data_IF_665125142034
#
_entry.id   IF_665125142034
#
_cell.length_a   1.000
_cell.length_b   1.000
_cell.length_c   1.000
_cell.angle_alpha   90.00
_cell.angle_beta   90.00
_cell.angle_gamma   90.00
#
_symmetry.space_group_name_H-M   'P 1'
#
loop_
_entity.id
_entity.type
_entity.pdbx_description
1 polymer ?
#
# COMPACT_ATOMS: atom_id res chain seq x y z
N UNK A 1 34.30 -6.69 36.59
CA UNK A 1 32.79 -6.12 36.82
C UNK A 1 32.55 -4.75 36.01
N UNK A 2 32.15 -5.12 34.95
CA UNK A 2 31.54 -4.02 34.24
C UNK A 2 31.56 -4.54 32.49
N UNK A 3 30.53 -5.42 32.27
CA UNK A 3 29.41 -5.37 31.78
C UNK A 3 29.24 -4.90 29.87
N UNK A 4 29.29 -6.64 29.57
CA UNK A 4 29.04 -6.37 27.96
C UNK A 4 27.94 -6.15 27.61
N UNK A 5 27.09 -5.04 27.01
CA UNK A 5 26.21 -4.55 26.28
C UNK A 5 25.41 -5.98 25.45
N UNK A 6 24.49 -6.75 25.68
CA UNK A 6 24.03 -7.42 25.14
C UNK A 6 22.90 -6.66 24.31
N UNK A 7 23.41 -6.70 22.25
CA UNK A 7 22.97 -6.03 21.67
C UNK A 7 21.63 -6.69 21.69
N UNK A 8 20.31 -6.33 22.19
CA UNK A 8 19.16 -6.80 21.99
C UNK A 8 19.13 -6.78 19.99
N UNK A 9 19.41 -8.26 20.03
CA UNK A 9 18.91 -8.50 17.98
C UNK A 9 17.34 -7.74 17.96
N UNK A 10 16.95 -7.02 17.54
CA UNK A 10 15.70 -6.41 16.88
C UNK A 10 15.51 -7.29 15.68
N UNK A 11 14.79 -8.30 16.46
CA UNK A 11 13.93 -9.19 15.29
C UNK A 11 13.15 -7.97 13.96
N UNK A 12 13.45 -7.76 12.99
CA UNK A 12 12.67 -6.88 12.21
C UNK A 12 11.13 -7.78 11.95
N UNK A 13 10.07 -8.41 13.23
CA UNK A 13 8.88 -8.41 12.59
C UNK A 13 8.50 -7.42 11.70
N UNK A 14 7.68 -8.38 11.21
CA UNK A 14 7.25 -7.65 10.02
C UNK A 14 5.84 -6.58 10.33
N UNK A 15 5.98 -5.23 9.90
CA UNK A 15 5.17 -4.43 10.01
C UNK A 15 3.64 -5.23 10.00
N UNK A 16 3.02 -5.32 10.85
CA UNK A 16 1.31 -5.59 10.58
C UNK A 16 0.78 -4.58 10.25
N UNK A 17 -0.74 -4.86 9.19
CA UNK A 17 -1.48 -3.67 8.94
C UNK A 17 -2.23 -3.37 10.11
N UNK A 18 -2.72 -2.28 10.48
CA UNK A 18 -3.04 -1.14 11.83
C UNK A 18 -2.27 -0.97 12.89
N UNK A 19 -1.10 -1.42 12.86
CA UNK A 19 0.23 -0.78 13.81
C UNK A 19 0.35 0.56 13.80
N UNK A 20 0.37 1.45 12.54
CA UNK A 20 0.84 2.61 12.55
C UNK A 20 -0.46 3.46 12.59
N UNK A 21 -0.31 4.56 13.74
CA UNK A 21 -1.49 5.64 13.94
C UNK A 21 -1.08 6.73 13.00
N UNK A 22 -1.72 8.03 12.38
CA UNK A 22 -1.62 9.05 11.59
C UNK A 22 -2.02 10.15 12.77
N UNK A 23 -1.01 11.20 13.35
CA UNK A 23 -1.12 12.25 14.06
C UNK A 23 -1.52 13.67 13.58
N UNK A 24 -2.33 14.34 13.48
CA UNK A 24 -2.39 15.63 12.73
C UNK A 24 -2.61 16.75 13.84
N UNK A 25 -2.23 17.56 13.50
CA UNK A 25 -2.56 19.14 14.47
C UNK A 25 -1.17 19.28 15.64
N UNK A 26 -0.23 18.75 14.86
CA UNK A 26 0.89 18.79 16.19
C UNK A 26 1.39 19.95 15.95
N UNK A 27 1.88 20.35 16.88
CA UNK A 27 2.96 21.82 16.93
C UNK A 27 4.10 21.66 15.81
N UNK A 28 4.45 23.22 15.41
CA UNK A 28 5.84 22.68 14.28
C UNK A 28 7.27 22.90 15.05
N UNK A 29 6.85 23.16 16.46
CA UNK A 29 8.28 22.89 17.48
C UNK A 29 7.89 21.42 17.58
N UNK A 30 7.46 20.64 17.62
CA UNK A 30 7.14 19.51 18.46
C UNK A 30 8.10 18.23 17.56
N UNK A 31 8.99 17.68 18.54
CA UNK A 31 9.85 16.79 17.76
C UNK A 31 9.55 15.06 17.74
N UNK A 32 10.33 14.11 17.19
CA UNK A 32 10.15 12.40 17.56
C UNK A 32 10.25 12.45 18.92
N UNK A 33 10.97 13.16 19.71
CA UNK A 33 11.46 12.35 21.14
C UNK A 33 10.21 12.70 21.54
N UNK A 34 9.41 14.30 21.65
CA UNK A 34 8.06 14.54 22.55
C UNK A 34 7.24 13.57 22.20
N UNK A 35 7.13 13.05 20.83
CA UNK A 35 5.29 12.29 20.05
C UNK A 35 5.84 10.69 20.91
N UNK A 36 7.29 10.24 21.22
CA UNK A 36 7.88 9.02 21.68
C UNK A 36 7.19 8.88 22.69
N UNK A 37 7.84 10.02 23.30
CA UNK A 37 7.48 10.17 25.54
C UNK A 37 5.59 9.88 25.16
N UNK A 38 4.75 10.58 24.74
CA UNK A 38 3.68 10.53 24.65
C UNK A 38 3.26 9.40 24.68
N UNK A 39 3.14 9.01 22.97
CA UNK A 39 2.76 7.66 22.69
C UNK A 39 3.08 6.34 23.05
N UNK A 40 4.23 6.66 24.33
CA UNK A 40 4.77 5.39 24.79
C UNK A 40 3.69 5.21 26.30
N UNK A 41 2.91 5.77 26.69
CA UNK A 41 1.60 5.52 27.77
C UNK A 41 0.92 4.52 27.02
N UNK A 42 0.35 4.31 25.84
CA UNK A 42 -0.40 4.06 24.92
C UNK A 42 0.38 2.51 24.89
N UNK A 43 1.05 2.45 24.68
CA UNK A 43 2.16 0.50 24.48
C UNK A 43 3.57 1.11 23.78
N UNK A 44 3.79 -0.05 23.33
CA UNK A 44 6.03 0.16 22.89
C UNK A 44 5.56 0.01 21.79
N UNK A 45 6.11 1.72 21.65
CA UNK A 45 6.48 2.21 19.98
C UNK A 45 7.79 1.50 19.08
N UNK A 46 7.39 1.63 18.32
CA UNK A 46 8.14 1.03 17.41
C UNK A 46 9.44 1.96 16.59
N UNK A 47 8.37 3.07 15.75
CA UNK A 47 9.04 3.85 15.41
C UNK A 47 7.92 5.44 15.26
N UNK A 48 8.58 6.27 15.53
CA UNK A 48 8.12 7.81 15.34
C UNK A 48 8.82 8.76 14.11
N UNK A 49 7.80 9.28 13.34
CA UNK A 49 8.49 10.46 12.88
C UNK A 49 7.40 11.80 12.32
N UNK A 50 7.95 12.65 12.25
CA UNK A 50 7.75 14.13 12.13
C UNK A 50 7.78 14.28 10.22
N UNK A 51 6.40 14.67 9.82
CA UNK A 51 6.33 14.93 8.48
C UNK A 51 7.27 16.07 7.84
N UNK A 52 8.54 16.51 7.35
CA UNK A 52 9.23 17.57 7.11
C UNK A 52 8.89 17.67 5.80
N UNK A 53 8.97 18.99 5.21
CA UNK A 53 9.08 20.24 4.44
C UNK A 53 10.62 20.74 4.26
N UNK A 54 11.06 20.50 3.02
CA UNK A 54 12.13 21.45 2.46
C UNK A 54 11.61 23.11 2.05
N UNK A 55 11.94 23.94 2.87
CA UNK A 55 11.41 25.07 2.37
C UNK A 55 12.34 25.72 1.16
N UNK A 56 12.17 27.15 0.83
CA UNK A 56 12.86 27.48 -0.59
C UNK A 56 14.57 27.92 -0.08
N UNK A 57 14.29 28.21 1.55
CA UNK A 57 15.71 28.28 2.29
C UNK A 57 16.11 27.32 2.12
N UNK A 58 16.23 26.41 1.92
CA UNK A 58 16.71 24.89 2.15
C UNK A 58 16.31 24.51 3.64
N UNK A 59 15.91 25.46 4.76
CA UNK A 59 15.47 24.47 6.04
C UNK A 59 14.00 23.50 5.90
N UNK A 60 14.35 22.17 6.73
CA UNK A 60 13.24 21.44 6.85
C UNK A 60 12.48 22.04 8.26
N UNK A 61 10.96 22.36 7.53
CA UNK A 61 10.15 22.99 7.98
C UNK A 61 9.06 21.54 8.66
N UNK A 62 8.23 21.53 10.03
CA UNK A 62 7.40 20.36 10.47
C UNK A 62 6.25 20.66 9.31
N UNK A 63 5.61 19.49 9.07
CA UNK A 63 4.49 19.70 8.28
C UNK A 63 3.40 20.05 9.25
N UNK A 64 3.31 19.53 10.72
CA UNK A 64 2.61 20.34 11.33
C UNK A 64 1.50 18.72 11.61
N UNK A 65 1.80 17.12 11.07
CA UNK A 65 1.65 16.28 11.12
C UNK A 65 2.44 15.01 11.39
N UNK A 66 2.79 13.86 11.71
CA UNK A 66 3.34 12.89 12.12
C UNK A 66 2.52 11.21 12.04
N UNK A 67 3.94 10.35 12.00
CA UNK A 67 3.35 8.58 12.23
C UNK A 67 3.91 8.30 13.40
N UNK A 68 3.42 7.22 13.80
CA UNK A 68 3.80 6.14 15.12
C UNK A 68 3.41 4.83 15.03
N UNK A 69 4.76 4.41 14.89
CA UNK A 69 4.38 2.98 14.10
C UNK A 69 4.35 1.78 15.86
N UNK A 70 3.82 0.70 16.24
CA UNK A 70 3.44 0.35 17.40
C UNK A 70 4.15 -1.13 17.07
N UNK A 71 4.32 -1.88 18.34
CA UNK A 71 5.16 -2.88 17.36
C UNK A 71 3.82 -4.36 17.63
N UNK A 72 2.33 -3.61 18.11
CA UNK A 72 1.29 -4.08 17.83
C UNK A 72 0.23 -3.48 17.54
N UNK A 73 -0.95 -4.19 16.94
CA UNK A 73 -2.43 -2.89 16.33
C UNK A 73 -3.11 -2.72 17.79
N UNK A 74 -3.12 -3.77 18.75
CA UNK A 74 -3.72 -2.97 19.83
C UNK A 74 -3.12 -1.89 20.51
N UNK A 75 -2.34 -1.66 20.53
CA UNK A 75 -1.28 -0.85 21.13
C UNK A 75 -2.12 0.76 20.24
N UNK A 76 -1.80 0.22 18.79
CA UNK A 76 -2.29 1.50 18.35
C UNK A 76 -4.33 1.67 17.88
N UNK A 77 -5.04 1.10 18.55
CA UNK A 77 -6.20 1.21 18.66
C UNK A 77 -6.13 2.10 19.59
N UNK A 78 -5.75 1.24 21.20
CA UNK A 78 -5.57 2.00 22.28
C UNK A 78 -4.87 3.43 22.30
N UNK A 79 -4.21 3.89 21.57
CA UNK A 79 -4.13 5.31 21.19
C UNK A 79 -4.48 5.72 20.34
N UNK A 80 -5.23 5.38 19.97
CA UNK A 80 -6.53 6.55 19.15
C UNK A 80 -7.95 6.45 20.17
N UNK A 81 -8.27 5.44 21.17
CA UNK A 81 -8.89 5.75 21.53
C UNK A 81 -8.57 7.12 23.05
N UNK A 82 -7.29 6.43 23.64
CA UNK A 82 -6.64 7.29 25.05
C UNK A 82 -6.16 8.89 24.45
N UNK A 83 -5.36 8.72 23.29
CA UNK A 83 -4.74 10.21 23.17
C UNK A 83 -5.43 10.75 21.72
N UNK A 84 -6.39 10.67 21.77
CA UNK A 84 -7.48 11.23 20.58
C UNK A 84 -7.35 12.61 21.48
N UNK A 85 -6.92 13.96 20.77
CA UNK A 85 -7.88 15.16 21.56
C UNK A 85 -6.24 15.90 22.49
N UNK A 86 -5.23 14.86 22.92
CA UNK A 86 -4.67 15.45 23.78
C UNK A 86 -3.57 16.38 23.62
N UNK A 87 -3.66 17.30 24.33
CA UNK A 87 -2.60 18.96 24.12
C UNK A 87 -1.38 18.53 24.42
N UNK A 88 -0.33 18.40 23.14
CA UNK A 88 1.05 18.49 22.98
C UNK A 88 1.48 19.75 22.69
N UNK A 89 2.24 20.48 23.49
CA UNK A 89 2.72 22.19 23.03
C UNK A 89 1.17 22.85 23.02
N UNK A 90 0.63 22.86 23.45
CA UNK A 90 -0.83 23.74 23.13
C UNK A 90 -1.38 23.60 21.85
N UNK A 91 -0.88 22.37 21.19
CA UNK A 91 -2.41 22.19 20.25
C UNK A 91 -2.98 20.31 20.65
N UNK A 92 -4.22 20.59 20.30
CA UNK A 92 -4.81 19.17 20.47
C UNK A 92 -4.69 18.16 19.47
N UNK A 93 -4.02 17.38 19.37
CA UNK A 93 -4.03 15.95 18.93
C UNK A 93 -5.07 15.62 17.76
N UNK A 94 -4.94 15.24 16.71
CA UNK A 94 -5.76 14.01 16.15
C UNK A 94 -4.93 13.13 15.49
N UNK A 95 -5.25 11.88 16.49
CA UNK A 95 -4.82 10.39 16.38
C UNK A 95 -6.10 9.62 15.35
N UNK A 96 -5.56 9.54 14.36
CA UNK A 96 -6.20 8.18 13.17
C UNK A 96 -5.50 7.22 13.13
N UNK A 97 -5.57 5.74 12.86
CA UNK A 97 -5.38 4.61 12.44
C UNK A 97 -5.08 5.21 10.96
N UNK A 98 -3.24 4.82 10.76
CA UNK A 98 -2.78 5.38 9.72
C UNK A 98 -2.88 4.52 8.01
N UNK A 99 -3.75 4.65 7.52
CA UNK A 99 -3.80 3.94 6.13
C UNK A 99 -2.66 3.64 5.31
N UNK A 100 -1.62 4.47 5.79
CA UNK A 100 -0.25 4.36 5.11
C UNK A 100 0.58 2.99 5.10
N UNK A 101 0.13 2.29 6.73
CA UNK A 101 0.71 0.85 6.22
C UNK A 101 -0.61 -0.17 5.37
N UNK A 102 -1.32 0.52 5.67
CA UNK A 102 -2.03 -0.50 4.67
C UNK A 102 -2.01 -0.02 3.22
N UNK A 103 -1.20 0.92 2.92
CA UNK A 103 -0.64 1.63 1.56
C UNK A 103 0.89 0.92 1.16
N UNK A 104 1.56 0.73 2.45
CA UNK A 104 2.69 -0.03 2.31
C UNK A 104 2.45 -1.75 2.28
N UNK A 105 1.74 -2.21 2.87
CA UNK A 105 0.70 -3.51 2.64
C UNK A 105 -0.09 -3.73 1.25
N UNK A 106 -0.64 -2.92 1.06
CA UNK A 106 -1.40 -2.56 -0.40
C UNK A 106 0.28 -2.48 -1.63
N UNK A 107 1.19 -2.31 -1.58
CA UNK A 107 2.46 -1.76 -2.27
C UNK A 107 3.63 -3.24 -2.03
N UNK A 108 3.12 -4.02 -0.73
CA UNK A 108 4.09 -5.08 -0.09
C UNK A 108 3.77 -5.86 0.10
N UNK A 109 1.97 -5.88 0.51
CA UNK A 109 1.35 -7.47 0.61
C UNK A 109 0.30 -7.61 -0.52
N UNK A 110 0.64 -6.56 -1.46
CA UNK A 110 0.73 -7.33 -3.64
C UNK A 110 1.53 -8.60 -2.96
N UNK A 111 2.62 -8.83 -1.76
CA UNK A 111 2.81 -10.04 -1.22
C UNK A 111 2.39 -10.66 -0.74
N UNK A 112 1.10 -11.08 -0.68
CA UNK A 112 0.24 -12.11 -0.40
C UNK A 112 -0.84 -12.22 -1.06
N UNK A 113 -0.22 -12.74 -2.81
CA UNK A 113 -0.49 -13.60 -3.61
C UNK A 113 -1.02 -14.65 -2.68
N UNK A 114 -1.84 -15.05 -2.49
CA UNK A 114 -2.60 -16.63 -1.96
C UNK A 114 -2.08 -17.08 -3.29
N UNK A 115 -1.48 -18.31 -3.02
CA UNK A 115 -0.77 -19.15 -3.74
C UNK A 115 -1.74 -20.26 -4.43
N UNK A 116 -2.27 -19.75 -5.71
CA UNK A 116 -3.38 -20.19 -6.50
C UNK A 116 -1.65 -20.49 -7.38
N UNK A 117 -1.44 -21.64 -7.20
CA UNK A 117 -0.87 -22.79 -7.74
C UNK A 117 -0.77 -22.51 -9.03
N UNK A 118 0.44 -21.41 -9.14
CA UNK A 118 0.76 -21.11 -10.78
C UNK A 118 0.47 -22.36 -12.02
N UNK A 119 -0.80 -22.42 -13.02
CA UNK A 119 -0.37 -23.21 -13.97
C UNK A 119 -0.22 -22.40 -15.31
N UNK A 120 -0.27 -20.93 -15.50
CA UNK A 120 -0.19 -20.44 -16.64
C UNK A 120 1.09 -20.03 -16.85
N UNK A 121 1.31 -19.35 -18.23
CA UNK A 121 2.67 -19.01 -19.07
C UNK A 121 2.45 -17.22 -19.30
N UNK A 122 1.54 -17.01 -18.94
CA UNK A 122 0.64 -15.51 -19.41
C UNK A 122 1.13 -14.84 -18.50
N UNK A 123 1.73 -13.46 -18.55
CA UNK A 123 2.23 -11.97 -18.23
C UNK A 123 0.97 -11.16 -18.70
N UNK A 124 0.62 -10.02 -17.96
CA UNK A 124 0.37 -8.94 -18.03
C UNK A 124 1.18 -7.87 -17.69
N UNK A 125 1.77 -6.90 -18.36
CA UNK A 125 2.80 -5.91 -18.53
C UNK A 125 2.02 -4.75 -18.79
N UNK A 126 1.48 -3.76 -18.02
CA UNK A 126 1.22 -2.52 -17.65
C UNK A 126 2.22 -1.69 -17.24
N UNK A 127 1.59 0.00 -17.58
CA UNK A 127 2.56 1.46 -17.43
C UNK A 127 3.19 0.88 -18.84
N UNK A 128 3.03 0.71 -20.26
CA UNK A 128 3.42 0.52 -21.22
C UNK A 128 3.58 2.19 -21.59
N UNK A 129 4.31 2.74 -22.07
CA UNK A 129 4.63 3.94 -22.54
C UNK A 129 4.15 3.82 -23.91
N UNK A 130 3.17 5.02 -24.39
CA UNK A 130 2.38 5.21 -25.68
C UNK A 130 3.17 4.83 -26.74
N UNK A 131 4.25 5.14 -26.60
CA UNK A 131 5.16 5.28 -27.96
C UNK A 131 5.75 3.83 -28.43
N UNK A 132 5.47 2.94 -27.03
CA UNK A 132 6.15 1.50 -27.11
C UNK A 132 5.24 0.80 -28.35
N UNK A 133 5.69 -0.03 -28.74
CA UNK A 133 5.07 -0.90 -30.29
C UNK A 133 5.38 -2.14 -29.38
N UNK A 134 4.07 -3.25 -30.18
CA UNK A 134 4.14 -4.57 -30.51
C UNK A 134 5.64 -4.86 -29.97
N UNK A 135 6.41 -4.58 -31.27
CA UNK A 135 7.27 -5.53 -31.53
C UNK A 135 8.36 -5.32 -30.49
N UNK A 136 8.39 -4.17 -30.18
CA UNK A 136 9.44 -3.98 -28.82
C UNK A 136 9.33 -5.25 -27.54
N UNK A 137 7.70 -4.89 -27.16
CA UNK A 137 7.58 -5.66 -26.15
C UNK A 137 7.68 -7.08 -26.88
N UNK A 138 7.77 -7.59 -27.89
CA UNK A 138 7.82 -8.89 -28.19
C UNK A 138 9.57 -9.25 -28.30
N UNK A 139 10.12 -8.09 -28.27
CA UNK A 139 11.69 -8.26 -28.56
C UNK A 139 12.05 -8.18 -27.23
N UNK A 140 11.51 -7.81 -26.10
CA UNK A 140 11.68 -7.60 -24.68
C UNK A 140 12.10 -8.89 -24.27
N UNK A 141 10.87 -9.32 -24.40
CA UNK A 141 10.43 -11.13 -23.51
C UNK A 141 10.60 -11.98 -24.52
N UNK A 142 11.15 -11.31 -25.55
CA UNK A 142 11.89 -12.78 -26.76
C UNK A 142 13.31 -13.56 -26.09
N UNK A 143 13.89 -12.22 -25.28
CA UNK A 143 15.49 -12.80 -24.73
C UNK A 143 15.33 -13.46 -23.84
N UNK A 144 13.80 -13.93 -23.01
CA UNK A 144 14.13 -14.81 -22.08
C UNK A 144 13.41 -16.26 -22.54
N UNK A 145 12.94 -16.45 -23.87
CA UNK A 145 12.01 -17.30 -24.06
C UNK A 145 11.40 -17.26 -25.42
N UNK A 146 10.65 -18.49 -25.82
CA UNK A 146 9.26 -18.46 -26.64
C UNK A 146 8.32 -17.72 -26.60
N UNK A 147 7.53 -17.01 -26.70
CA UNK A 147 6.63 -16.13 -27.31
C UNK A 147 5.61 -16.53 -27.73
N UNK A 148 4.37 -17.60 -27.28
CA UNK A 148 3.31 -17.80 -28.01
C UNK A 148 2.43 -16.39 -28.31
N UNK A 149 2.03 -15.90 -27.76
CA UNK A 149 1.46 -14.49 -28.49
C UNK A 149 1.76 -13.46 -27.57
N UNK A 150 1.16 -12.01 -28.26
CA UNK A 150 2.12 -10.75 -27.18
C UNK A 150 0.42 -10.17 -28.36
N UNK A 151 0.03 -9.53 -27.20
CA UNK A 151 -1.13 -8.86 -27.62
C UNK A 151 -1.45 -7.44 -26.98
N UNK A 152 -1.40 -6.56 -27.68
CA UNK A 152 -1.19 -5.44 -27.13
C UNK A 152 -2.84 -4.05 -27.57
N UNK A 153 -3.93 -4.52 -26.87
CA UNK A 153 -5.14 -3.60 -26.85
C UNK A 153 -5.09 -2.16 -27.59
N UNK A 154 -5.26 -2.05 -28.58
CA UNK A 154 -5.44 -0.49 -29.13
C UNK A 154 -6.22 0.00 -28.60
N UNK A 155 -6.63 1.67 -27.93
CA UNK A 155 -7.38 2.06 -27.94
C UNK A 155 -8.37 2.61 -29.43
N UNK A 156 -9.26 2.91 -29.13
CA UNK A 156 -10.51 2.59 -31.10
C UNK A 156 -10.90 4.53 -30.96
N UNK A 157 -10.79 4.64 -29.84
CA UNK A 157 -10.81 6.24 -29.69
C UNK A 157 -9.84 7.17 -29.29
N UNK A 158 -9.03 8.10 -30.06
CA UNK A 158 -8.11 8.99 -29.72
C UNK A 158 -6.77 8.44 -30.16
N UNK A 159 -6.01 9.73 -30.59
CA UNK A 159 -4.51 9.79 -30.70
C UNK A 159 -3.30 8.52 -29.74
N UNK A 160 -3.91 7.64 -29.56
CA UNK A 160 -2.69 6.92 -28.42
C UNK A 160 -2.84 5.47 -29.45
N UNK A 161 -1.84 4.71 -29.50
CA UNK A 161 -1.26 4.00 -30.31
C UNK A 161 -1.88 2.04 -29.36
N UNK A 162 -2.23 2.36 -28.04
CA UNK A 162 -2.13 1.48 -27.27
C UNK A 162 -2.82 1.88 -25.95
N UNK A 163 -3.89 1.04 -25.34
CA UNK A 163 -4.23 1.35 -23.65
C UNK A 163 -3.15 1.53 -22.65
N UNK A 164 -1.89 1.45 -23.09
CA UNK A 164 -0.77 1.41 -21.76
C UNK A 164 -0.61 -0.12 -21.14
N UNK A 165 -1.16 -0.86 -21.38
CA UNK A 165 -1.21 -2.34 -21.26
C UNK A 165 -1.29 -3.41 -21.88
N UNK A 166 -0.27 -4.60 -22.33
CA UNK A 166 -0.63 -5.58 -23.11
C UNK A 166 -0.22 -6.99 -21.96
N UNK A 167 -0.44 -8.03 -22.87
CA UNK A 167 -0.44 -9.50 -22.62
C UNK A 167 0.56 -10.26 -23.35
N UNK A 168 1.71 -11.22 -22.62
CA UNK A 168 2.27 -12.02 -23.15
C UNK A 168 2.09 -12.97 -22.80
N UNK A 169 2.06 -14.21 -23.79
CA UNK A 169 2.55 -15.32 -23.25
C UNK A 169 3.05 -16.51 -23.86
N UNK A 170 3.62 -16.96 -23.09
CA UNK A 170 4.72 -17.33 -23.16
C UNK A 170 4.64 -18.83 -23.24
N UNK A 171 5.27 -19.82 -24.42
CA UNK A 171 5.51 -21.37 -24.53
C UNK A 171 5.94 -21.92 -23.32
N UNK A 172 6.40 -22.12 -22.72
CA UNK A 172 7.00 -22.80 -21.15
C UNK A 172 6.37 -21.83 -20.21
N UNK A 173 5.97 -22.38 -18.83
CA UNK A 173 6.13 -21.65 -17.78
C UNK A 173 7.18 -20.94 -17.05
N UNK A 174 8.18 -21.76 -17.59
CA UNK A 174 9.24 -22.15 -17.12
C UNK A 174 10.04 -20.51 -17.57
N UNK A 175 9.86 -19.97 -18.99
CA UNK A 175 10.30 -19.12 -19.58
C UNK A 175 9.67 -17.60 -18.70
N UNK A 176 8.19 -17.36 -19.12
CA UNK A 176 7.26 -16.90 -17.92
C UNK A 176 8.04 -16.13 -16.64
N UNK A 177 8.40 -17.88 -16.15
CA UNK A 177 8.98 -17.07 -14.40
C UNK A 177 10.22 -16.24 -14.21
N UNK A 178 10.98 -16.97 -15.53
CA UNK A 178 12.22 -16.24 -15.84
C UNK A 178 12.15 -14.77 -16.17
N UNK A 179 11.27 -14.22 -17.25
CA UNK A 179 11.00 -13.04 -17.46
C UNK A 179 10.23 -12.45 -16.34
N UNK A 180 9.40 -12.87 -15.85
CA UNK A 180 8.50 -12.09 -14.56
C UNK A 180 10.22 -11.68 -13.37
N UNK A 181 10.63 -12.73 -13.07
CA UNK A 181 11.84 -12.39 -11.88
C UNK A 181 12.54 -11.44 -12.75
N UNK A 182 12.96 -11.31 -13.80
CA UNK A 182 13.87 -11.14 -14.42
C UNK A 182 13.66 -8.84 -14.24
N UNK A 183 12.38 -8.96 -15.27
CA UNK A 183 12.09 -7.84 -15.59
C UNK A 183 10.51 -6.92 -14.33
N UNK A 184 10.75 -7.90 -13.52
CA UNK A 184 9.60 -7.10 -12.45
C UNK A 184 10.38 -5.99 -11.85
N UNK A 185 10.97 -6.38 -11.37
CA UNK A 185 12.32 -5.09 -10.51
C UNK A 185 13.48 -3.72 -10.86
N UNK A 186 13.33 -3.82 -12.64
CA UNK A 186 14.24 -2.73 -12.70
C UNK A 186 13.87 -2.53 -14.69
N UNK A 187 12.71 -3.22 -15.19
CA UNK A 187 12.85 -2.85 -16.48
C UNK A 187 12.31 -1.42 -16.86
N UNK A 188 12.74 -0.62 -16.96
CA UNK A 188 12.54 1.12 -17.75
C UNK A 188 12.18 1.02 -19.07
N UNK A 189 11.40 1.49 -19.91
CA UNK A 189 11.08 1.57 -21.01
C UNK A 189 10.23 3.52 -21.68
N UNK A 190 11.53 4.24 -22.26
CA UNK A 190 11.72 5.22 -22.77
C UNK A 190 11.18 6.26 -20.71
N UNK A 191 11.91 5.96 -20.21
CA UNK A 191 11.98 6.30 -19.04
C UNK A 191 10.48 5.96 -17.58
N UNK A 192 9.50 4.94 -18.00
CA UNK A 192 8.65 4.64 -17.42
C UNK A 192 9.13 3.30 -17.10
N UNK A 193 8.66 2.86 -15.38
CA UNK A 193 8.77 1.38 -15.39
C UNK A 193 7.83 0.38 -15.91
N UNK A 194 7.52 -0.45 -16.50
CA UNK A 194 6.88 -1.69 -16.71
C UNK A 194 6.44 -2.59 -15.01
N UNK A 195 5.27 -2.48 -15.58
CA UNK A 195 4.56 -3.01 -14.10
C UNK A 195 4.02 -4.60 -14.80
N UNK A 196 4.99 -5.66 -14.34
CA UNK A 196 4.36 -6.98 -14.72
C UNK A 196 3.76 -7.49 -13.45
N UNK A 197 2.63 -8.24 -14.19
CA UNK A 197 1.78 -8.86 -13.11
C UNK A 197 1.54 -10.52 -13.80
N UNK A 198 0.98 -11.40 -12.94
CA UNK A 198 0.33 -12.92 -13.61
C UNK A 198 -0.36 -12.72 -14.05
N UNK A 199 -1.00 -13.32 -15.17
CA UNK A 199 -2.54 -13.14 -15.90
C UNK A 199 -3.15 -14.06 -16.10
N UNK A 200 -4.35 -13.98 -15.29
CA UNK A 200 -5.18 -15.40 -14.72
C UNK A 200 -6.02 -15.86 -16.80
N UNK A 201 -5.75 -16.92 -16.61
CA UNK A 201 -6.03 -17.37 -18.09
C UNK A 201 -7.36 -16.82 -17.95
N UNK A 202 -8.64 -16.85 -17.71
CA UNK A 202 -10.11 -15.93 -17.64
C UNK A 202 -10.33 -14.70 -17.46
N UNK A 203 -9.32 -13.64 -17.30
CA UNK A 203 -9.53 -12.28 -16.97
C UNK A 203 -8.96 -11.92 -18.63
N UNK A 204 -10.22 -11.76 -19.29
CA UNK A 204 -10.22 -11.52 -20.82
C UNK A 204 -10.09 -9.61 -20.34
N UNK A 205 -9.39 -9.24 -21.85
CA UNK A 205 -9.64 -7.47 -21.90
C UNK A 205 -10.96 -6.68 -21.93
N UNK A 206 -11.81 -7.42 -21.47
CA UNK A 206 -12.52 -6.69 -20.81
C UNK A 206 -12.94 -6.93 -19.53
N UNK A 207 -12.81 -7.60 -18.61
CA UNK A 207 -12.76 -7.56 -16.69
C UNK A 207 -11.55 -6.00 -16.63
N UNK A 208 -10.70 -6.10 -17.32
CA UNK A 208 -9.79 -5.38 -16.90
C UNK A 208 -9.92 -3.94 -17.37
N UNK A 209 -10.75 -3.54 -18.58
CA UNK A 209 -11.66 -2.68 -18.64
C UNK A 209 -11.80 -1.60 -17.60
N UNK A 210 -12.95 -2.53 -16.93
CA UNK A 210 -13.89 -1.60 -15.66
C UNK A 210 -12.53 -1.44 -14.81
N UNK A 211 -11.48 -2.53 -14.29
CA UNK A 211 -10.39 -2.15 -13.04
C UNK A 211 -9.70 -1.25 -13.31
N UNK A 212 -9.38 -1.22 -14.84
CA UNK A 212 -8.37 0.22 -15.38
C UNK A 212 -9.46 1.34 -15.13
N UNK A 213 -10.60 1.64 -15.52
CA UNK A 213 -10.97 2.75 -15.44
C UNK A 213 -11.38 3.07 -14.14
N UNK A 214 -12.11 2.35 -13.05
CA UNK A 214 -12.12 2.40 -11.46
C UNK A 214 -10.56 2.93 -11.13
N UNK A 215 -9.28 2.57 -12.00
CA UNK A 215 -7.90 3.32 -11.00
C UNK A 215 -7.70 4.82 -11.46
N UNK A 216 -8.14 4.97 -13.00
CA UNK A 216 -7.72 6.40 -13.56
C UNK A 216 -8.54 7.52 -13.73
N UNK A 217 -10.06 7.39 -13.59
CA UNK A 217 -11.23 7.97 -13.27
C UNK A 217 -11.31 8.41 -11.62
N UNK A 218 -11.41 9.54 -10.77
CA UNK A 218 -11.85 10.13 -10.25
C UNK A 218 -13.04 10.66 -10.11
N UNK A 219 -14.40 10.16 -9.87
CA UNK A 219 -16.06 10.87 -9.94
C UNK A 219 -15.89 10.72 -8.32
N UNK A 220 -16.79 12.00 -8.07
CA UNK A 220 -16.59 12.58 -6.64
C UNK A 220 -17.56 11.72 -5.66
N UNK A 221 -16.68 11.15 -5.05
CA UNK A 221 -17.46 10.02 -3.89
C UNK A 221 -18.13 10.48 -2.49
N UNK A 222 -19.51 10.70 -2.92
CA UNK A 222 -20.69 10.85 -1.78
C UNK A 222 -21.34 9.92 -1.51
N UNK A 223 -21.82 9.08 -1.08
CA UNK A 223 -22.44 7.90 -0.72
C UNK A 223 -22.43 6.49 -0.59
N UNK A 224 -21.31 6.21 -0.16
CA UNK A 224 -21.32 4.91 0.23
C UNK A 224 -20.44 4.76 1.62
N UNK A 225 -20.50 5.57 2.60
CA UNK A 225 -19.40 5.78 4.17
C UNK A 225 -20.90 5.48 5.07
N UNK A 226 -21.87 5.86 4.57
CA UNK A 226 -23.20 5.21 5.52
C UNK A 226 -23.72 3.71 5.73
N UNK A 227 -23.22 2.87 4.53
CA UNK A 227 -24.11 1.67 4.28
C UNK A 227 -23.15 0.29 5.57
N UNK A 228 -21.83 0.97 5.79
CA UNK A 228 -20.84 0.01 5.95
C UNK A 228 -20.78 -0.13 7.39
N UNK A 229 -21.17 1.40 7.53
CA UNK A 229 -21.01 1.92 9.30
C UNK A 229 -22.42 1.24 9.68
N UNK A 230 -23.62 1.69 9.63
CA UNK A 230 -24.87 1.04 9.80
C UNK A 230 -24.92 -0.81 9.69
N UNK A 231 -24.47 -1.44 9.00
CA UNK A 231 -24.49 -2.56 8.99
C UNK A 231 -23.44 -3.24 10.50
N UNK A 232 -22.13 -2.56 10.62
CA UNK A 232 -21.29 -3.24 11.46
C UNK A 232 -22.20 -2.39 13.23
N UNK A 233 -22.72 -1.16 13.02
CA UNK A 233 -23.41 -0.84 13.99
C UNK A 233 -24.59 -1.56 14.85
N UNK A 234 -25.81 -1.52 14.07
CA UNK A 234 -26.72 -3.09 14.10
C UNK A 234 -26.30 -4.48 14.60
N UNK A 235 -24.53 -4.87 14.51
CA UNK A 235 -24.36 -6.27 14.90
C UNK A 235 -23.41 -5.94 16.39
N UNK A 236 -23.45 -4.94 16.93
CA UNK A 236 -22.61 -3.99 18.29
C UNK A 236 -24.16 -4.05 19.20
N UNK A 237 -25.80 -4.03 18.78
CA UNK A 237 -26.88 -3.66 19.40
C UNK A 237 -27.44 -5.22 20.57
N UNK A 238 -26.87 -6.10 20.17
CA UNK A 238 -27.15 -7.95 19.72
C UNK A 238 -26.17 -8.28 21.18
N UNK A 239 -25.48 -7.91 21.85
CA UNK A 239 -24.55 -8.24 22.99
C UNK A 239 -24.79 -7.79 23.83
N UNK A 240 -25.51 -6.64 24.50
CA UNK A 240 -25.62 -5.82 25.33
C UNK A 240 -26.63 -6.33 26.26
N UNK A 241 -27.30 -7.59 26.80
CA UNK A 241 -28.66 -8.15 27.48
C UNK A 241 -27.93 -9.39 28.19
N UNK A 242 -27.47 -8.83 29.36
CA UNK A 242 -27.23 -9.28 31.09
C UNK A 242 -26.24 -9.11 32.04
N UNK A 243 -26.39 -8.24 32.83
CA UNK A 243 -25.95 -7.94 34.03
C UNK A 243 -26.22 -6.71 34.28
N UNK A 244 -27.33 -6.97 35.10
CA UNK A 244 -27.84 -6.30 35.94
C UNK A 244 -29.14 -6.99 36.91
N UNK A 245 -28.66 -7.65 37.67
CA UNK A 245 -29.66 -7.63 39.38
C UNK A 245 -28.83 -9.17 40.00
N UNK A 246 -27.99 -8.70 41.05
CA UNK A 246 -28.57 -9.28 42.39
C UNK A 246 -27.51 -8.70 43.33
N UNK A 247 -28.05 -7.82 44.44
CA UNK A 247 -27.93 -7.66 45.55
C UNK A 247 -26.94 -8.57 46.72
#
# INVERSE_FOLDING_TARGET
VKEEEEGEEEEEEESLPGCTIFIKNLNFSTTEDTLKEVFSKAGLVRSCTVSKKKDKTGNLLSMGFGFVEYKKPEYAQKAVKQLQGCSVDGHQLEVKISERAIKSTVATARKKQVSKKQVNSKILVRNIPFQATVKEIRELFSTFGELKTVRLPKKMFGTGTHRGFGFVDFLTKQDAKRAFGALCHSTHLYGRRLVLEWADSEETVESLRRKTAEHFHEPPVKKQKTAILEEILEKLEDDEGEYEENS
#
